data_IF_427111457516
#
_entry.id   IF_427111457516
#
_cell.length_a   1.000
_cell.length_b   1.000
_cell.length_c   1.000
_cell.angle_alpha   90.00
_cell.angle_beta   90.00
_cell.angle_gamma   90.00
#
_symmetry.space_group_name_H-M   'P 1'
#
loop_
_entity.id
_entity.type
_entity.pdbx_description
1 polymer ?
#
# COMPACT_ATOMS: atom_id res chain seq x y z
N UNK A 1 -7.71 -59.94 -2.08
CA UNK A 1 -8.54 -59.01 -2.78
C UNK A 1 -9.12 -58.59 -1.35
N UNK A 2 -8.52 -57.57 -1.39
CA UNK A 2 -8.47 -57.15 0.07
C UNK A 2 -7.97 -55.42 0.34
N UNK A 3 -8.49 -54.51 -0.24
CA UNK A 3 -8.36 -52.93 0.19
C UNK A 3 -9.38 -52.27 -0.80
N UNK A 4 -10.47 -52.09 0.07
CA UNK A 4 -11.92 -51.46 -0.19
C UNK A 4 -11.25 -49.99 0.41
N UNK A 5 -10.17 -49.45 -0.57
CA UNK A 5 -10.31 -48.07 0.12
C UNK A 5 -10.74 -46.94 -0.02
N UNK A 6 -12.70 -46.90 -0.54
CA UNK A 6 -12.58 -45.40 -0.26
C UNK A 6 -12.08 -44.06 0.24
N UNK A 7 -11.50 -43.28 -0.91
CA UNK A 7 -11.52 -42.55 -0.86
C UNK A 7 -12.36 -41.38 -0.91
N UNK A 8 -12.81 -40.84 0.24
CA UNK A 8 -14.14 -39.79 0.70
C UNK A 8 -13.50 -38.71 -0.28
N UNK A 9 -15.01 -38.12 -0.68
CA UNK A 9 -15.36 -37.14 -1.58
C UNK A 9 -15.36 -35.90 -0.65
N UNK A 10 -14.89 -35.92 0.45
CA UNK A 10 -15.56 -34.51 2.01
C UNK A 10 -14.50 -33.76 1.45
N UNK A 11 -13.08 -34.13 1.02
CA UNK A 11 -11.81 -33.46 1.28
C UNK A 11 -12.44 -31.76 0.46
N UNK A 12 -13.07 -31.79 0.00
CA UNK A 12 -13.38 -30.15 -0.51
C UNK A 12 -14.52 -29.84 0.51
N UNK A 13 -15.59 -30.74 1.24
CA UNK A 13 -16.53 -30.09 1.80
C UNK A 13 -16.15 -29.00 3.32
N UNK A 14 -15.15 -29.92 3.84
CA UNK A 14 -14.32 -29.28 5.12
C UNK A 14 -13.58 -27.69 5.18
N UNK A 15 -13.16 -27.46 4.13
CA UNK A 15 -12.47 -26.03 4.23
C UNK A 15 -13.70 -25.78 2.97
N UNK A 16 -14.45 -24.99 3.29
CA UNK A 16 -15.56 -24.65 2.44
C UNK A 16 -14.90 -23.13 1.95
N UNK A 17 -15.38 -23.20 0.80
CA UNK A 17 -13.56 -21.85 -0.28
C UNK A 17 -13.68 -20.81 0.38
N UNK A 18 -12.87 -20.59 1.47
CA UNK A 18 -12.59 -19.48 2.60
C UNK A 18 -12.14 -18.33 1.77
N UNK A 19 -11.40 -18.58 0.57
CA UNK A 19 -11.03 -17.58 -0.46
C UNK A 19 -12.48 -16.82 -1.30
N UNK A 20 -12.97 -16.01 -1.17
CA UNK A 20 -14.20 -15.35 -1.15
C UNK A 20 -13.02 -13.98 -2.19
N UNK A 21 -12.42 -14.32 -3.04
CA UNK A 21 -12.51 -13.82 -4.01
C UNK A 21 -12.85 -12.30 -4.58
N UNK A 22 -14.18 -12.33 -4.34
CA UNK A 22 -15.18 -11.02 -4.30
C UNK A 22 -15.23 -10.24 -3.32
N UNK A 23 -15.00 -10.58 -2.28
CA UNK A 23 -14.97 -9.51 -0.67
C UNK A 23 -13.56 -8.97 -0.36
N UNK A 24 -12.53 -9.68 -1.21
CA UNK A 24 -11.53 -9.00 -1.64
C UNK A 24 -11.69 -7.65 -2.31
N UNK A 25 -12.10 -7.60 -3.73
CA UNK A 25 -12.29 -6.38 -4.63
C UNK A 25 -12.76 -5.27 -4.18
N UNK A 26 -13.77 -5.58 -2.76
CA UNK A 26 -14.67 -4.58 -2.43
C UNK A 26 -14.04 -3.38 -1.21
N UNK A 27 -13.19 -4.45 -0.48
CA UNK A 27 -12.55 -3.35 0.37
C UNK A 27 -11.33 -3.00 -0.42
N UNK A 28 -10.93 -3.53 -1.50
CA UNK A 28 -9.62 -3.14 -2.03
C UNK A 28 -10.31 -1.34 -2.60
N UNK A 29 -11.32 -1.78 -3.18
CA UNK A 29 -11.96 -0.14 -3.96
C UNK A 29 -12.22 0.73 -2.65
N UNK A 30 -12.82 0.49 -1.58
CA UNK A 30 -13.12 1.07 -0.10
C UNK A 30 -11.54 1.64 0.00
N UNK A 31 -10.61 1.22 -0.19
CA UNK A 31 -9.52 1.67 0.63
C UNK A 31 -8.86 3.10 -0.59
N UNK A 32 -9.10 2.58 -1.88
CA UNK A 32 -8.39 3.07 -2.88
C UNK A 32 -9.35 4.24 -2.71
N UNK A 33 -10.54 4.63 -2.72
CA UNK A 33 -11.34 5.77 -2.47
C UNK A 33 -11.10 6.57 -1.08
N UNK A 34 -10.66 6.05 0.29
CA UNK A 34 -10.33 6.82 1.30
C UNK A 34 -8.96 6.93 1.02
N UNK A 35 -8.12 6.48 0.14
CA UNK A 35 -6.50 7.28 0.27
C UNK A 35 -6.41 7.81 -0.84
N UNK A 36 -8.01 8.19 -1.45
CA UNK A 36 -7.92 9.80 -2.96
C UNK A 36 -8.07 10.91 -1.87
N UNK A 37 -9.68 10.37 -0.85
CA UNK A 37 -10.03 11.57 0.00
C UNK A 37 -8.91 12.28 0.46
N UNK A 38 -7.87 11.13 1.36
CA UNK A 38 -6.82 11.83 2.14
C UNK A 38 -5.84 12.57 1.20
N UNK A 39 -5.35 11.78 0.22
CA UNK A 39 -4.51 12.83 -0.84
C UNK A 39 -5.04 13.83 -1.27
N UNK A 40 -5.99 14.22 -1.59
CA UNK A 40 -6.85 15.57 -2.47
C UNK A 40 -6.05 16.49 -2.84
N UNK A 41 -4.97 17.34 -1.63
CA UNK A 41 -4.10 17.95 -2.03
C UNK A 41 -2.68 17.76 -2.63
N UNK A 42 -2.24 16.33 -3.05
CA UNK A 42 -0.95 16.07 -3.68
C UNK A 42 -1.64 15.52 -4.93
N UNK A 43 -1.19 16.17 -6.06
CA UNK A 43 -1.83 15.38 -7.05
C UNK A 43 -1.01 14.40 -8.11
N UNK A 44 0.41 14.32 -7.50
CA UNK A 44 1.24 13.43 -7.65
C UNK A 44 0.70 11.75 -6.80
N UNK A 45 0.54 11.81 -5.76
CA UNK A 45 0.00 10.59 -4.94
C UNK A 45 -1.57 10.21 -5.72
N UNK A 46 -2.05 11.09 -6.41
CA UNK A 46 -3.37 11.06 -6.90
C UNK A 46 -3.41 10.21 -8.20
N UNK A 47 -1.95 10.58 -9.12
CA UNK A 47 -1.93 9.70 -10.10
C UNK A 47 -1.64 8.46 -10.14
N UNK A 48 -0.94 8.43 -9.12
CA UNK A 48 -0.19 7.33 -8.06
C UNK A 48 -1.33 6.19 -8.15
N UNK A 49 -2.13 6.34 -7.35
CA UNK A 49 -3.68 5.66 -7.03
C UNK A 49 -4.25 5.45 -7.88
N UNK A 50 -4.81 6.11 -8.48
CA UNK A 50 -5.54 6.14 -10.12
C UNK A 50 -5.08 5.01 -11.00
N UNK A 51 -3.33 5.24 -11.45
CA UNK A 51 -2.81 4.31 -11.97
C UNK A 51 -2.65 2.69 -11.53
N UNK A 52 -2.57 2.77 -9.84
CA UNK A 52 -2.83 1.71 -9.59
C UNK A 52 -3.57 0.80 -9.46
N UNK A 53 -4.90 1.69 -9.47
CA UNK A 53 -6.19 1.02 -9.46
C UNK A 53 -6.71 1.09 -10.23
N UNK A 54 -6.27 1.43 -11.87
CA UNK A 54 -6.16 1.46 -12.86
C UNK A 54 -7.94 1.75 -13.70
N UNK A 55 -8.07 2.85 -12.67
CA UNK A 55 -9.11 3.95 -12.89
C UNK A 55 -8.85 4.68 -14.54
N UNK A 56 -9.42 4.23 -14.67
CA UNK A 56 -9.37 4.87 -16.52
C UNK A 56 -9.42 6.22 -16.86
N UNK A 57 -8.79 7.01 -16.40
CA UNK A 57 -7.88 8.86 -16.94
C UNK A 57 -8.63 8.50 -17.56
N UNK A 58 -9.29 9.40 -18.15
CA UNK A 58 -9.69 9.91 -19.86
C UNK A 58 -8.02 11.28 -20.20
N UNK A 59 -7.10 10.79 -19.61
CA UNK A 59 -5.80 11.32 -19.48
C UNK A 59 -5.13 11.10 -20.95
N UNK A 60 -4.46 11.58 -21.34
CA UNK A 60 -3.21 11.14 -22.74
C UNK A 60 -2.59 10.35 -22.46
N UNK A 61 -2.50 9.30 -23.69
CA UNK A 61 -1.10 8.75 -23.44
C UNK A 61 -0.02 8.49 -22.68
N UNK A 62 0.56 9.86 -22.90
CA UNK A 62 1.90 10.11 -22.44
C UNK A 62 2.01 10.43 -20.98
N UNK A 63 0.78 10.57 -20.39
CA UNK A 63 0.71 11.23 -18.77
C UNK A 63 0.26 10.22 -18.11
N UNK A 64 -0.39 8.86 -18.89
CA UNK A 64 -1.04 7.34 -18.32
C UNK A 64 0.57 6.87 -17.93
N UNK A 65 1.46 6.44 -19.38
CA UNK A 65 2.74 6.22 -19.51
C UNK A 65 3.54 6.62 -18.04
N UNK A 66 3.63 7.82 -17.88
CA UNK A 66 3.99 8.31 -16.63
C UNK A 66 3.99 8.04 -15.38
N UNK A 67 2.53 8.21 -15.14
CA UNK A 67 2.04 7.67 -13.49
C UNK A 67 2.12 6.05 -13.47
N UNK A 68 2.09 5.53 -14.70
CA UNK A 68 2.34 3.89 -14.49
C UNK A 68 3.67 3.72 -14.12
N UNK A 69 4.41 4.60 -15.04
CA UNK A 69 5.82 4.46 -14.70
C UNK A 69 6.35 4.61 -12.61
N UNK A 70 5.58 6.18 -12.55
CA UNK A 70 5.53 6.35 -11.45
C UNK A 70 5.19 5.43 -10.37
N UNK A 71 3.64 4.90 -10.55
CA UNK A 71 3.20 3.79 -9.83
C UNK A 71 4.27 2.51 -9.23
N UNK A 72 4.61 2.09 -10.30
CA UNK A 72 6.36 0.98 -10.25
C UNK A 72 6.41 1.20 -8.70
N UNK A 73 7.06 2.37 -8.42
CA UNK A 73 7.70 2.67 -7.22
C UNK A 73 6.76 3.04 -6.34
N UNK A 74 5.51 2.23 -5.71
CA UNK A 74 4.55 2.22 -4.81
C UNK A 74 3.79 1.51 -4.90
N UNK A 75 3.39 0.89 -3.46
CA UNK A 75 2.33 -0.20 -3.21
C UNK A 75 1.27 0.37 -1.93
N UNK A 76 0.34 -0.13 -2.53
CA UNK A 76 -0.81 -0.01 -1.53
C UNK A 76 -1.25 -1.23 -0.58
N UNK A 77 -0.89 -1.26 0.41
CA UNK A 77 -0.97 -2.26 1.58
C UNK A 77 -1.43 -1.82 2.54
N UNK A 78 -2.67 -2.67 3.51
CA UNK A 78 -3.03 -2.63 4.31
C UNK A 78 -3.71 -1.35 4.78
N UNK A 79 -4.43 -0.57 3.83
CA UNK A 79 -5.11 0.45 3.49
C UNK A 79 -4.21 1.62 3.31
N UNK A 80 -2.83 1.56 3.20
CA UNK A 80 -1.56 2.86 3.35
C UNK A 80 -1.10 2.70 1.87
N UNK A 81 -0.67 3.78 1.12
CA UNK A 81 0.54 4.18 0.45
C UNK A 81 1.81 4.07 0.69
N UNK A 82 2.48 3.18 0.19
CA UNK A 82 3.86 2.82 0.60
C UNK A 82 4.67 3.46 -0.65
N UNK A 83 6.05 3.62 -0.47
CA UNK A 83 6.59 3.93 -1.28
C UNK A 83 7.79 3.04 -1.97
N UNK A 84 8.32 2.29 -2.28
CA UNK A 84 8.98 1.24 -3.02
C UNK A 84 10.46 1.94 -3.12
N UNK A 85 11.71 1.88 -2.36
CA UNK A 85 12.78 2.65 -3.12
C UNK A 85 13.35 2.05 -4.50
N UNK A 86 13.11 2.86 -5.12
CA UNK A 86 14.08 2.45 -7.06
C UNK A 86 15.37 2.75 -6.61
N UNK A 87 15.85 1.52 -7.11
CA UNK A 87 17.64 1.55 -7.43
C UNK A 87 17.92 0.44 -7.09
N UNK A 88 19.02 -0.52 -8.16
CA UNK A 88 20.02 -1.31 -7.94
C UNK A 88 21.31 -0.72 -6.60
N UNK A 89 20.81 0.00 -5.38
CA UNK A 89 21.37 0.13 -3.91
C UNK A 89 21.68 -0.99 -3.29
N UNK A 90 23.13 -1.11 -2.91
CA UNK A 90 23.84 -1.96 -2.12
C UNK A 90 23.32 -2.01 -1.00
N UNK A 91 22.68 -1.29 -0.03
CA UNK A 91 22.01 -1.67 1.04
C UNK A 91 20.48 -1.72 0.55
N UNK A 92 19.97 -2.60 1.69
CA UNK A 92 18.52 -3.04 1.40
C UNK A 92 18.11 -1.57 2.51
N UNK A 93 16.74 -1.29 2.27
CA UNK A 93 16.36 0.02 2.69
C UNK A 93 14.65 -0.43 2.89
N UNK A 94 14.18 -0.27 4.05
CA UNK A 94 12.73 -0.56 4.29
C UNK A 94 11.90 0.49 3.31
N UNK A 95 10.60 -0.24 3.33
CA UNK A 95 9.57 1.02 2.73
C UNK A 95 9.38 1.71 3.62
N UNK A 96 8.62 2.77 2.75
CA UNK A 96 8.48 3.79 3.37
C UNK A 96 6.92 4.28 3.63
N UNK A 97 5.99 4.62 4.72
CA UNK A 97 4.56 4.94 4.20
C UNK A 97 4.57 6.61 3.70
N UNK A 98 3.57 6.99 2.83
CA UNK A 98 3.50 8.15 2.35
C UNK A 98 2.67 9.10 3.11
N UNK A 99 2.76 9.82 3.53
CA UNK A 99 1.99 10.07 4.54
C UNK A 99 1.77 12.01 3.84
N UNK A 100 0.38 12.73 4.67
CA UNK A 100 0.51 14.30 4.03
C UNK A 100 1.71 14.78 4.95
N UNK A 101 1.49 16.30 4.32
CA UNK A 101 2.63 17.20 5.39
C UNK A 101 2.15 17.58 6.62
N UNK A 102 0.57 17.50 6.79
CA UNK A 102 -0.18 17.75 8.03
C UNK A 102 0.31 16.11 8.97
N UNK A 103 0.24 15.60 8.56
CA UNK A 103 0.46 14.05 9.21
C UNK A 103 1.85 13.97 9.85
N UNK A 104 3.00 14.23 8.64
CA UNK A 104 4.83 14.08 8.83
C UNK A 104 4.75 15.03 9.94
N UNK A 105 4.12 16.42 9.94
CA UNK A 105 4.68 17.36 10.85
C UNK A 105 4.02 17.16 12.84
N UNK A 106 2.64 16.81 12.21
CA UNK A 106 2.10 16.06 13.65
C UNK A 106 2.77 14.86 14.01
N UNK A 107 3.01 13.66 13.23
CA UNK A 107 3.96 12.81 13.72
C UNK A 107 5.80 13.13 14.14
N UNK A 108 6.14 14.19 13.88
CA UNK A 108 7.63 14.64 14.22
C UNK A 108 7.18 15.53 15.55
N UNK A 109 6.26 16.08 15.74
CA UNK A 109 5.60 16.60 16.63
C UNK A 109 5.56 15.64 18.20
N UNK A 110 4.76 14.59 18.10
CA UNK A 110 4.46 13.70 18.72
C UNK A 110 5.83 12.99 19.05
N UNK A 111 6.69 12.56 18.37
CA UNK A 111 7.90 12.01 18.38
C UNK A 111 8.94 12.81 19.80
N UNK A 112 8.65 14.32 18.91
CA UNK A 112 9.63 14.84 19.76
C UNK A 112 9.38 15.19 20.84
N UNK A 113 8.09 15.40 21.17
CA UNK A 113 7.57 15.15 22.90
C UNK A 113 7.81 14.31 23.55
N UNK A 114 7.40 12.78 22.66
CA UNK A 114 7.94 11.77 23.37
C UNK A 114 8.99 11.38 23.93
N UNK A 115 10.45 11.63 22.92
CA UNK A 115 11.65 10.88 22.69
C UNK A 115 12.20 12.49 24.50
N UNK A 116 11.73 12.90 24.14
CA UNK A 116 12.18 14.21 25.32
C UNK A 116 13.27 15.63 24.21
N UNK A 117 12.75 16.07 23.22
CA UNK A 117 12.91 17.04 22.82
C UNK A 117 14.44 16.63 21.95
N UNK A 118 14.19 15.64 21.46
CA UNK A 118 15.74 15.16 20.47
C UNK A 118 15.50 15.95 19.32
N UNK A 119 16.75 15.99 18.66
CA UNK A 119 17.43 16.58 17.26
C UNK A 119 16.66 16.36 16.16
N UNK A 120 16.71 17.30 15.25
CA UNK A 120 16.07 16.82 14.07
C UNK A 120 16.61 15.99 13.45
N UNK A 121 17.71 15.34 13.65
CA UNK A 121 18.53 14.06 13.24
C UNK A 121 18.05 12.76 13.58
N UNK A 122 17.76 13.02 14.52
CA UNK A 122 17.07 12.04 15.76
C UNK A 122 15.61 11.33 15.18
N UNK A 123 14.96 12.43 15.29
CA UNK A 123 13.66 12.63 15.22
C UNK A 123 13.45 11.97 13.86
N UNK A 124 14.05 12.35 12.34
CA UNK A 124 14.47 11.57 11.34
C UNK A 124 14.56 9.66 11.37
N UNK A 125 15.59 9.61 12.03
CA UNK A 125 16.21 8.32 12.14
C UNK A 125 14.61 7.50 12.49
N UNK A 126 14.13 8.39 13.60
CA UNK A 126 12.93 7.39 15.00
C UNK A 126 12.16 6.94 13.72
N UNK A 127 11.48 8.13 12.71
CA UNK A 127 10.29 7.57 11.66
C UNK A 127 10.74 6.89 10.48
N UNK A 128 12.09 7.14 9.83
CA UNK A 128 12.35 6.52 9.29
C UNK A 128 13.04 4.45 9.21
N UNK A 129 13.18 4.03 10.16
CA UNK A 129 13.58 2.84 10.80
C UNK A 129 12.50 1.95 10.70
#
# INVERSE_FOLDING_TARGET
DGSTWTVSEDWETETGLINDILLTSMIYEQTVKSLLERFTNKPIFLEVIESIAQVNSNKPLRDRKRAHHRASEYLIENGKLWRLRRGTTVRAQSRTECVTQEEAEQMATTQHEQMGHWGRDTIKIALMD
#
